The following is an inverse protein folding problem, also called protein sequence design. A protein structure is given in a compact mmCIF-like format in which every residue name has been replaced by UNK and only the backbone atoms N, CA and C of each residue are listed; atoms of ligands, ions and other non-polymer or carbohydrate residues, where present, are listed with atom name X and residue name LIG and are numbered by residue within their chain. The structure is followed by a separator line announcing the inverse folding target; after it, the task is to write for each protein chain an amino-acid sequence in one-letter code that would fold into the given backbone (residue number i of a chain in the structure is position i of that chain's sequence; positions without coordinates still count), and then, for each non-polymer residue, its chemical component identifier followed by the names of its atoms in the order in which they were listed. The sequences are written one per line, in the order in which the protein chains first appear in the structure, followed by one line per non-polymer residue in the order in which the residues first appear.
data_IF_202683311855
#
_entry.id   IF_202683311855
#
_cell.length_a   1.000
_cell.length_b   1.000
_cell.length_c   1.000
_cell.angle_alpha   90.00
_cell.angle_beta   90.00
_cell.angle_gamma   90.00
#
_symmetry.space_group_name_H-M   'P 1'
#
loop_
_entity.id
_entity.type
_entity.pdbx_description
1 polymer ?
#
# COMPACT_ATOMS: atom_id res chain seq x y z
N UNK A 1 -19.94 15.15 17.21
CA UNK A 1 -20.86 14.20 16.13
C UNK A 1 -20.57 13.22 16.74
N UNK A 2 -21.56 12.48 17.11
CA UNK A 2 -21.42 10.96 18.08
C UNK A 2 -21.44 9.87 16.49
N UNK A 3 -20.36 9.28 17.09
CA UNK A 3 -20.45 7.61 15.64
C UNK A 3 -20.79 6.48 16.63
N UNK A 4 -20.70 5.46 15.86
CA UNK A 4 -21.02 4.33 17.30
C UNK A 4 -19.36 3.87 16.76
N UNK A 5 -19.11 3.86 16.19
CA UNK A 5 -17.11 3.35 15.64
C UNK A 5 -16.68 4.32 14.99
N UNK A 6 -15.56 4.75 15.60
CA UNK A 6 -14.54 5.65 15.31
C UNK A 6 -12.99 4.87 15.05
N UNK A 7 -12.41 4.92 13.71
CA UNK A 7 -11.22 3.78 13.33
C UNK A 7 -9.90 4.85 12.97
N UNK A 8 -9.27 5.27 13.77
CA UNK A 8 -8.50 5.99 13.71
C UNK A 8 -6.73 4.99 13.00
N UNK A 9 -7.07 6.17 11.91
CA UNK A 9 -5.73 5.73 10.63
C UNK A 9 -6.45 5.43 9.46
N UNK A 10 -5.96 6.25 8.32
CA UNK A 10 -6.53 5.51 7.32
C UNK A 10 -5.75 4.96 6.33
N UNK A 11 -4.68 3.91 6.64
CA UNK A 11 -4.16 3.32 6.04
C UNK A 11 -4.40 2.21 5.28
N UNK A 12 -3.83 0.65 5.10
CA UNK A 12 -4.85 -0.08 4.30
C UNK A 12 -5.82 -0.74 5.45
N UNK A 13 -5.33 -0.99 6.39
CA UNK A 13 -6.03 -1.61 7.70
C UNK A 13 -6.95 -1.11 8.12
N UNK A 14 -6.82 0.18 8.28
CA UNK A 14 -7.98 1.58 8.69
C UNK A 14 -8.84 1.41 7.69
N UNK A 15 -8.41 1.48 6.13
CA UNK A 15 -9.39 1.03 4.81
C UNK A 15 -11.22 0.28 5.35
N UNK A 16 -9.60 -1.26 4.99
CA UNK A 16 -10.04 -2.80 5.25
C UNK A 16 -11.04 -2.28 6.37
N UNK A 17 -10.96 -2.30 7.33
CA UNK A 17 -12.01 -2.04 8.52
C UNK A 17 -13.45 -1.19 7.91
N UNK A 18 -13.27 -0.39 7.61
CA UNK A 18 -14.30 1.11 7.07
C UNK A 18 -15.18 0.48 5.94
N UNK A 19 -14.46 -0.43 5.24
CA UNK A 19 -15.07 -1.30 4.18
C UNK A 19 -16.06 -2.45 4.18
N UNK A 20 -15.25 -3.53 5.50
CA UNK A 20 -16.12 -4.40 5.92
C UNK A 20 -17.24 -4.17 7.02
N UNK A 21 -16.78 -2.80 7.76
CA UNK A 21 -17.74 -2.78 8.82
C UNK A 21 -19.01 -1.42 8.48
N UNK A 22 -19.10 -1.03 7.59
CA UNK A 22 -19.91 -0.29 6.80
C UNK A 22 -20.89 -1.34 5.98
N UNK A 23 -20.62 -2.84 6.22
CA UNK A 23 -21.47 -3.85 5.66
C UNK A 23 -22.72 -3.92 6.96
N UNK A 24 -22.95 -3.37 8.49
CA UNK A 24 -23.49 -3.40 9.05
C UNK A 24 -24.21 -2.09 9.79
N UNK A 25 -24.96 -2.17 10.47
CA UNK A 25 -25.81 -0.50 10.46
C UNK A 25 -25.23 0.13 11.86
N UNK A 26 -24.09 0.87 11.54
CA UNK A 26 -23.21 1.38 12.39
C UNK A 26 -23.02 2.22 11.74
N UNK A 27 -22.93 3.74 12.36
CA UNK A 27 -22.00 5.15 12.09
C UNK A 27 -21.17 4.90 12.25
N UNK A 28 -20.23 4.67 11.16
CA UNK A 28 -18.68 4.94 11.17
C UNK A 28 -18.30 6.36 10.95
N UNK A 29 -16.66 6.44 11.66
CA UNK A 29 -16.01 7.67 11.07
C UNK A 29 -14.43 6.99 11.11
N UNK A 30 -13.35 7.57 9.95
CA UNK A 30 -12.54 7.41 9.88
C UNK A 30 -11.82 8.47 10.21
N UNK A 31 -10.87 8.79 11.28
CA UNK A 31 -9.54 9.73 10.91
C UNK A 31 -8.33 9.84 10.53
N UNK A 32 -7.86 10.19 9.78
CA UNK A 32 -6.91 10.11 9.36
C UNK A 32 -5.78 11.67 8.70
N UNK A 33 -4.47 11.85 9.81
CA UNK A 33 -3.90 12.96 9.31
C UNK A 33 -2.98 13.50 8.39
N UNK A 34 -3.11 12.67 7.50
CA UNK A 34 -2.80 12.86 6.20
C UNK A 34 -3.74 13.17 5.30
N UNK A 35 -3.33 13.96 3.90
CA UNK A 35 -4.32 14.78 2.95
C UNK A 35 -4.96 13.73 2.38
N UNK A 36 -4.43 12.19 2.27
CA UNK A 36 -4.97 10.99 1.37
C UNK A 36 -5.19 9.74 2.54
N UNK A 37 -5.49 9.10 1.82
CA UNK A 37 -5.47 7.69 2.62
C UNK A 37 -4.23 6.83 1.96
N UNK A 38 -4.07 5.80 2.71
CA UNK A 38 -2.82 5.01 2.75
C UNK A 38 -1.66 5.41 1.94
N UNK A 39 -1.28 7.21 2.32
CA UNK A 39 -0.38 7.86 2.22
C UNK A 39 1.28 6.82 2.53
N UNK A 40 0.58 6.08 3.33
CA UNK A 40 2.10 5.06 3.91
C UNK A 40 2.55 3.97 3.20
N UNK A 41 2.11 3.66 2.07
CA UNK A 41 1.64 3.09 0.42
C UNK A 41 3.00 3.14 -0.30
N UNK A 42 3.99 2.34 -0.40
CA UNK A 42 4.99 2.98 -1.22
C UNK A 42 4.49 3.81 -3.00
N UNK A 43 5.29 4.58 -3.11
CA UNK A 43 4.60 4.52 -4.32
C UNK A 43 4.61 4.05 -5.87
N UNK A 44 5.52 3.38 -6.18
CA UNK A 44 5.31 2.53 -6.94
C UNK A 44 4.04 1.18 -7.11
N UNK A 45 3.45 1.41 -5.70
CA UNK A 45 2.20 0.64 -5.48
C UNK A 45 2.03 -0.70 -5.83
N UNK A 46 3.53 -1.88 -5.31
CA UNK A 46 3.46 -3.01 -5.77
C UNK A 46 4.22 -3.64 -4.38
N UNK A 47 3.74 -4.61 -3.38
CA UNK A 47 4.48 -5.27 -2.14
C UNK A 47 4.06 -6.96 -2.68
N UNK A 48 5.01 -7.13 -1.84
CA UNK A 48 4.69 -9.03 -2.04
C UNK A 48 3.86 -9.56 -0.90
N UNK A 49 3.09 -10.27 -1.97
CA UNK A 49 2.31 -11.32 -1.21
C UNK A 49 3.02 -12.45 -0.47
N UNK A 50 2.78 -12.76 0.67
CA UNK A 50 4.09 -13.96 1.05
C UNK A 50 2.91 -15.22 1.46
N UNK A 51 3.86 -16.74 1.65
CA UNK A 51 3.26 -17.85 1.64
C UNK A 51 3.86 -18.18 2.80
N UNK A 52 4.37 -17.40 3.39
CA UNK A 52 4.31 -17.69 5.24
C UNK A 52 5.84 -18.90 5.55
N UNK A 53 6.42 -19.13 4.21
CA UNK A 53 7.63 -20.37 4.63
C UNK A 53 8.52 -19.33 5.66
N UNK A 54 8.85 -17.95 5.43
CA UNK A 54 10.04 -18.15 6.21
C UNK A 54 9.85 -17.16 7.38
N UNK A 55 7.91 -17.25 7.74
CA UNK A 55 7.44 -16.54 8.86
C UNK A 55 8.48 -18.00 9.75
N UNK A 56 8.93 -17.17 11.02
CA UNK A 56 8.51 -18.00 12.49
C UNK A 56 7.74 -18.15 13.43
N UNK A 57 6.69 -16.88 13.44
CA UNK A 57 5.98 -16.82 14.18
C UNK A 57 5.18 -17.69 13.78
N UNK A 58 4.09 -18.53 14.74
CA UNK A 58 2.80 -19.30 14.21
C UNK A 58 1.88 -18.97 13.82
N UNK A 59 1.65 -17.97 15.00
CA UNK A 59 0.38 -16.78 14.83
C UNK A 59 0.41 -16.33 13.35
N UNK A 60 1.59 -15.43 13.27
CA UNK A 60 1.71 -14.59 11.89
C UNK A 60 1.15 -15.56 10.58
N UNK A 61 1.89 -16.81 10.52
CA UNK A 61 1.67 -18.23 9.55
C UNK A 61 0.43 -18.10 9.28
N UNK A 62 -0.21 -18.71 10.43
CA UNK A 62 -1.72 -18.68 10.18
C UNK A 62 -2.25 -17.44 9.62
N UNK A 63 -2.35 -16.77 10.40
CA UNK A 63 -2.86 -15.45 9.56
C UNK A 63 -2.88 -14.98 7.71
N UNK A 64 -1.88 -15.71 7.53
CA UNK A 64 -0.94 -15.35 6.24
C UNK A 64 -1.88 -16.31 5.38
N UNK A 65 -2.19 -17.50 6.12
CA UNK A 65 -2.54 -19.21 5.55
C UNK A 65 -4.19 -18.47 5.23
N UNK A 66 -4.57 -17.94 6.05
CA UNK A 66 -6.12 -17.59 5.79
C UNK A 66 -6.59 -16.69 4.98
N UNK A 67 -5.56 -15.45 5.23
CA UNK A 67 -5.55 -14.77 4.59
C UNK A 67 -5.64 -14.36 2.77
N UNK A 68 -4.68 -15.42 2.48
CA UNK A 68 -4.32 -16.01 1.10
C UNK A 68 -5.57 -15.99 -0.17
N UNK A 69 -6.18 -16.56 0.08
CA UNK A 69 -7.67 -17.31 -0.73
C UNK A 69 -8.53 -15.37 -0.76
N UNK A 70 -8.93 -15.06 0.51
CA UNK A 70 -9.46 -14.20 0.30
C UNK A 70 -8.82 -13.04 -0.76
N UNK A 71 -7.93 -12.45 0.22
CA UNK A 71 -7.10 -11.59 -0.65
C UNK A 71 -7.03 -11.83 -2.40
N UNK A 72 -7.14 -12.80 -2.80
CA UNK A 72 -7.19 -13.26 -4.16
C UNK A 72 -8.93 -12.40 -4.51
N UNK A 73 -9.91 -13.31 -3.83
CA UNK A 73 -11.17 -12.99 -4.03
C UNK A 73 -11.57 -11.59 -3.92
N UNK A 74 -11.10 -11.09 -2.83
CA UNK A 74 -11.77 -9.52 -2.39
C UNK A 74 -10.85 -8.64 -4.21
N UNK A 75 -8.99 -8.71 -3.76
CA UNK A 75 -8.98 -7.94 -5.04
C UNK A 75 -9.73 -7.81 -6.29
N UNK A 76 -10.19 -9.29 -7.18
CA UNK A 76 -10.73 -9.34 -7.84
C UNK A 76 -12.09 -8.79 -7.99
N UNK A 77 -13.02 -8.35 -6.67
CA UNK A 77 -14.37 -8.14 -6.38
C UNK A 77 -14.10 -6.73 -6.68
N UNK A 78 -12.85 -6.10 -6.51
CA UNK A 78 -12.47 -4.87 -6.06
C UNK A 78 -12.16 -4.39 -7.19
N UNK A 79 -11.85 -5.05 -8.02
CA UNK A 79 -10.95 -4.93 -9.65
C UNK A 79 -9.31 -4.39 -9.73
N UNK A 80 -8.74 -4.19 -8.69
CA UNK A 80 -7.44 -4.51 -8.02
C UNK A 80 -6.32 -4.99 -8.35
N UNK A 81 -5.25 -4.75 -9.08
CA UNK A 81 -3.99 -5.81 -8.65
C UNK A 81 -3.65 -6.25 -8.03
N UNK A 82 -3.91 -7.95 -8.61
CA UNK A 82 -3.29 -8.99 -7.31
C UNK A 82 -2.83 -10.02 -8.37
N UNK A 83 -1.63 -10.15 -8.57
CA UNK A 83 -1.31 -11.91 -9.53
C UNK A 83 -0.11 -12.19 -8.64
N UNK A 84 -1.17 -14.32 -9.05
CA UNK A 84 -0.31 -15.04 -8.40
C UNK A 84 1.05 -15.37 -9.37
N UNK A 85 1.95 -14.97 -8.17
CA UNK A 85 3.32 -14.79 -8.94
C UNK A 85 4.35 -15.86 -8.18
N UNK A 86 4.81 -16.86 -8.75
CA UNK A 86 5.85 -17.83 -7.98
C UNK A 86 6.88 -16.97 -7.68
N UNK A 87 7.95 -17.61 -6.61
CA UNK A 87 8.88 -17.29 -6.04
C UNK A 87 10.04 -18.06 -6.02
N UNK A 88 11.34 -17.47 -6.03
CA UNK A 88 12.35 -18.25 -6.54
C UNK A 88 13.22 -17.48 -5.14
N UNK A 89 12.91 -18.06 -4.17
CA UNK A 89 14.15 -17.49 -2.51
C UNK A 89 15.25 -18.42 -2.86
N UNK A 90 15.98 -17.83 -2.47
CA UNK A 90 17.86 -18.39 -2.38
C UNK A 90 18.28 -17.64 -1.11
N UNK A 91 18.53 -18.77 -0.32
CA UNK A 91 19.23 -18.80 1.05
C UNK A 91 20.74 -19.18 0.94
N UNK A 92 21.02 -18.73 2.15
CA UNK A 92 23.20 -18.35 2.25
C UNK A 92 23.83 -19.68 2.15
N UNK A 93 22.95 -20.93 2.56
CA UNK A 93 23.62 -22.09 2.48
C UNK A 93 22.25 -23.48 2.24
N UNK A 94 22.63 -24.23 1.97
CA UNK A 94 22.19 -26.15 1.81
C UNK A 94 20.84 -26.05 3.18
N UNK A 95 21.63 -26.00 4.43
CA UNK A 95 21.47 -26.24 5.32
C UNK A 95 19.97 -25.72 6.14
N UNK A 96 20.22 -23.96 5.72
CA UNK A 96 19.22 -22.94 5.55
C UNK A 96 17.79 -23.42 4.76
N UNK A 97 18.33 -23.55 3.56
CA UNK A 97 17.14 -24.05 2.56
C UNK A 97 16.78 -24.72 3.53
N UNK A 98 16.98 -25.81 3.57
CA UNK A 98 16.57 -27.24 3.84
C UNK A 98 15.58 -27.08 5.71
N UNK A 99 15.85 -26.59 6.47
CA UNK A 99 15.55 -26.14 7.41
C UNK A 99 14.42 -25.46 7.12
N UNK A 100 14.32 -24.38 6.66
CA UNK A 100 13.01 -23.48 5.97
C UNK A 100 12.32 -24.53 5.10
N UNK A 101 12.66 -24.81 4.54
CA UNK A 101 11.68 -26.66 3.66
C UNK A 101 10.80 -26.80 4.19
N UNK A 102 11.61 -27.73 5.70
CA UNK A 102 11.38 -28.97 6.17
C UNK A 102 9.95 -28.44 7.21
N UNK A 103 10.40 -27.09 7.64
CA UNK A 103 9.15 -26.63 8.15
C UNK A 103 8.18 -26.11 7.27
N UNK A 104 7.91 -25.96 6.07
CA UNK A 104 6.77 -25.61 5.54
C UNK A 104 6.49 -26.62 5.28
N UNK A 105 7.20 -27.70 4.41
CA UNK A 105 6.07 -29.25 4.31
C UNK A 105 5.84 -29.49 5.75
N UNK A 106 6.19 -29.60 6.75
CA UNK A 106 5.39 -29.74 8.08
C UNK A 106 4.18 -28.95 8.74
N UNK A 107 4.27 -28.24 8.18
CA UNK A 107 2.65 -26.71 8.14
C UNK A 107 2.13 -27.13 6.90
N UNK A 108 2.55 -27.96 5.92
CA UNK A 108 1.02 -28.46 5.09
C UNK A 108 1.22 -27.28 3.94
N UNK A 109 2.37 -26.58 3.17
CA UNK A 109 1.87 -25.75 2.52
C UNK A 109 2.90 -26.43 1.05
N UNK A 110 1.53 -26.73 0.67
CA UNK A 110 1.68 -27.46 -1.16
C UNK A 110 2.61 -26.32 -2.04
N UNK A 111 2.78 -27.08 -3.04
CA UNK A 111 3.47 -26.51 -4.04
C UNK A 111 4.61 -25.94 -3.69
N UNK A 112 5.42 -25.84 -2.95
CA UNK A 112 6.72 -25.69 -2.66
C UNK A 112 7.60 -26.91 -3.11
N UNK A 113 8.81 -26.21 -3.46
CA UNK A 113 10.02 -27.53 -3.70
C UNK A 113 11.21 -26.75 -3.43
N UNK A 114 11.94 -27.67 -2.84
CA UNK A 114 13.56 -27.73 -2.66
C UNK A 114 14.49 -28.30 -3.69
N UNK A 115 14.79 -27.11 -4.59
CA UNK A 115 15.26 -27.29 -5.96
C UNK A 115 16.30 -28.49 -5.92
N UNK A 116 16.92 -29.53 -6.81
CA UNK A 116 17.75 -30.17 -7.32
C UNK A 116 18.18 -29.97 -8.63
N UNK A 117 19.25 -30.47 -9.09
CA UNK A 117 20.29 -30.57 -10.46
C UNK A 117 18.87 -30.77 -11.84
N UNK A 118 17.85 -31.55 -11.13
CA UNK A 118 17.00 -31.84 -12.29
C UNK A 118 15.92 -31.09 -12.09
N UNK A 119 15.76 -29.70 -11.23
CA UNK A 119 14.53 -29.57 -10.67
C UNK A 119 14.58 -28.07 -12.30
N UNK A 120 13.19 -27.40 -11.58
CA UNK A 120 12.49 -26.29 -12.60
C UNK A 120 13.51 -25.48 -12.94
N UNK A 121 15.11 -25.17 -12.99
CA UNK A 121 15.86 -24.01 -12.83
C UNK A 121 16.11 -24.24 -14.50
N UNK A 122 15.44 -25.18 -15.29
CA UNK A 122 15.89 -24.83 -16.19
C UNK A 122 15.06 -23.61 -17.29
N UNK A 123 14.42 -22.88 -16.18
CA UNK A 123 13.10 -21.97 -16.77
C UNK A 123 13.42 -20.72 -16.45
N UNK A 124 14.26 -20.60 -15.23
CA UNK A 124 14.78 -18.78 -15.23
C UNK A 124 16.75 -18.79 -15.38
N UNK A 125 16.70 -18.00 -16.30
CA UNK A 125 18.14 -17.68 -16.74
C UNK A 125 19.14 -16.92 -15.42
N UNK A 126 18.06 -16.19 -14.75
CA UNK A 126 18.79 -15.54 -13.47
C UNK A 126 19.16 -16.20 -12.51
N UNK A 127 18.56 -18.04 -12.21
CA UNK A 127 19.37 -18.16 -11.18
C UNK A 127 20.23 -19.76 -11.59
N UNK A 128 21.80 -18.94 -10.97
CA UNK A 128 22.86 -19.57 -11.63
C UNK A 128 22.83 -20.31 -9.97
N UNK A 129 22.36 -20.11 -8.75
CA UNK A 129 23.20 -20.68 -7.79
C UNK A 129 22.84 -22.14 -7.48
N UNK A 130 24.03 -22.41 -6.43
CA UNK A 130 23.31 -24.29 -6.15
C UNK A 130 21.90 -24.13 -5.98
N UNK A 131 21.22 -25.34 -6.39
CA UNK A 131 19.90 -25.40 -6.58
C UNK A 131 19.39 -26.07 -5.22
N UNK A 132 20.19 -26.92 -4.20
CA UNK A 132 20.16 -27.17 -2.83
C UNK A 132 19.66 -26.06 -2.15
N UNK A 133 20.39 -24.24 -2.39
CA UNK A 133 20.43 -23.14 -1.62
C UNK A 133 18.87 -22.53 -1.94
N UNK A 134 17.96 -23.25 -3.15
CA UNK A 134 16.94 -22.53 -3.48
C UNK A 134 15.75 -23.34 -3.17
N UNK A 135 14.80 -22.33 -2.43
CA UNK A 135 13.35 -23.18 -2.40
C UNK A 135 12.62 -22.22 -3.87
N UNK A 136 11.84 -23.29 -4.70
CA UNK A 136 10.49 -22.76 -5.41
C UNK A 136 9.24 -22.76 -4.79
N UNK A 137 8.75 -21.40 -4.49
CA UNK A 137 6.83 -21.45 -4.36
C UNK A 137 5.91 -20.68 -5.22
N UNK A 138 4.68 -22.04 -6.22
CA UNK A 138 3.58 -21.16 -6.44
C UNK A 138 2.82 -20.34 -5.49
N UNK A 139 2.77 -20.22 -4.47
CA UNK A 139 1.88 -19.72 -3.32
C UNK A 139 1.99 -18.24 -3.25
N UNK A 140 3.54 -17.35 -3.69
CA UNK A 140 3.38 -16.13 -3.61
C UNK A 140 2.87 -15.26 -4.12
N UNK A 141 2.76 -13.46 -4.48
CA UNK A 141 2.04 -12.94 -5.50
C UNK A 141 2.60 -11.80 -4.91
N UNK A 142 1.60 -10.78 -5.92
CA UNK A 142 1.95 -9.15 -6.32
C UNK A 142 0.98 -8.53 -6.09
N UNK A 143 0.63 -7.93 -4.97
CA UNK A 143 -0.55 -6.93 -4.92
C UNK A 143 -0.32 -5.22 -5.11
N UNK A 144 -1.55 -5.08 -5.25
CA UNK A 144 -1.18 -2.71 -5.64
C UNK A 144 -1.74 -2.59 -4.17
N UNK A 145 -1.26 -2.27 -3.28
CA UNK A 145 -1.66 -2.23 -1.66
C UNK A 145 -2.58 -0.27 -1.70
N UNK A 146 -2.12 0.76 -1.89
CA UNK A 146 -2.32 1.78 -2.23
C UNK A 146 -3.65 1.74 -3.39
N UNK A 147 -3.48 0.91 -4.69
CA UNK A 147 -4.68 1.00 -5.16
C UNK A 147 -6.09 0.12 -4.75
N UNK A 148 -5.76 -1.27 -3.92
CA UNK A 148 -6.13 -1.61 -2.70
C UNK A 148 -7.50 -0.98 -1.45
N UNK A 149 -6.40 -0.37 -0.59
CA UNK A 149 -7.08 0.92 0.09
C UNK A 149 -8.07 1.60 -0.41
N UNK A 150 -7.65 2.21 -1.26
CA UNK A 150 -8.71 3.17 -2.08
C UNK A 150 -9.99 2.75 -2.35
N UNK A 151 -9.40 1.52 -3.15
CA UNK A 151 -11.17 0.69 -3.66
C UNK A 151 -11.81 0.40 -2.46
N UNK A 152 -11.16 0.22 -1.20
CA UNK A 152 -12.00 -0.41 -0.17
C UNK A 152 -12.86 0.84 0.29
N UNK A 153 -11.99 2.22 0.26
CA UNK A 153 -12.15 3.43 0.96
C UNK A 153 -13.37 4.19 0.67
N UNK A 154 -13.20 3.82 -0.86
CA UNK A 154 -14.62 4.40 -1.46
C UNK A 154 -15.59 4.35 -1.79
N UNK A 155 -15.61 2.40 -1.73
CA UNK A 155 -16.74 1.90 -1.28
C UNK A 155 -17.48 2.27 0.03
N UNK A 156 -16.73 2.19 0.69
CA UNK A 156 -16.80 2.54 2.86
C UNK A 156 -17.69 3.78 2.43
N UNK A 157 -17.09 4.77 1.53
CA UNK A 157 -17.21 6.41 1.91
C UNK A 157 -18.57 6.16 1.23
N UNK A 158 -18.91 5.84 -0.16
CA UNK A 158 -20.61 5.75 -0.88
C UNK A 158 -21.72 4.87 -0.15
N UNK A 159 -20.96 3.90 0.87
CA UNK A 159 -22.27 3.19 2.18
C UNK A 159 -22.18 3.85 3.43
N UNK A 160 -21.52 5.30 3.17
CA UNK A 160 -21.95 6.32 4.35
C UNK A 160 -20.79 6.54 5.39
N UNK A 161 -20.12 5.77 5.12
CA UNK A 161 -18.57 6.15 6.15
C UNK A 161 -17.70 7.33 6.40
N UNK A 162 -18.10 7.82 7.05
CA UNK A 162 -17.16 9.66 7.13
C UNK A 162 -15.75 9.21 7.45
N UNK A 163 -15.16 9.90 6.34
CA UNK A 163 -13.44 10.47 6.53
C UNK A 163 -13.52 11.36 6.61
N UNK A 164 -12.34 11.86 7.44
CA UNK A 164 -11.87 12.94 8.53
C UNK A 164 -10.33 13.06 7.83
N UNK A 165 -9.65 13.88 6.82
CA UNK A 165 -8.59 13.65 6.48
C UNK A 165 -7.79 15.26 6.61
N UNK A 166 -6.60 15.14 6.78
CA UNK A 166 -5.76 15.79 6.96
C UNK A 166 -6.01 16.35 8.52
N UNK A 167 -6.72 15.44 9.67
CA UNK A 167 -7.27 15.90 10.82
C UNK A 167 -6.30 14.45 11.81
N UNK A 168 -5.46 15.21 12.80
CA UNK A 168 -4.74 14.56 13.83
C UNK A 168 -5.17 14.61 15.38
N UNK A 169 -5.49 13.06 15.21
CA UNK A 169 -6.06 12.92 16.34
C UNK A 169 -5.11 13.37 17.71
N UNK A 170 -5.17 14.13 18.88
CA UNK A 170 -4.44 14.45 19.75
C UNK A 170 -4.18 13.87 21.16
N UNK A 171 -5.82 13.47 21.20
CA UNK A 171 -5.58 13.24 23.08
C UNK A 171 -7.11 12.03 22.90
N UNK A 172 -7.32 10.71 23.30
CA UNK A 172 -9.07 9.54 23.29
C UNK A 172 -8.68 9.79 25.19
N UNK A 173 -9.75 10.24 25.58
CA UNK A 173 -10.53 9.90 27.08
C UNK A 173 -11.68 9.13 26.98
N UNK A 174 -11.88 8.14 27.88
CA UNK A 174 -12.77 7.52 28.66
C UNK A 174 -13.96 8.68 29.16
N UNK A 175 -15.00 9.10 28.55
CA UNK A 175 -16.59 9.60 29.29
C UNK A 175 -17.06 8.98 30.61
N UNK A 176 -17.00 9.73 31.61
CA UNK A 176 -17.68 9.25 32.69
C UNK A 176 -18.55 8.69 32.51
N UNK A 177 -19.99 8.60 31.27
CA UNK A 177 -21.36 8.20 31.31
C UNK A 177 -21.11 6.84 30.43
N UNK A 178 -19.88 6.26 29.91
CA UNK A 178 -19.57 5.42 28.94
C UNK A 178 -19.52 6.22 27.47
N UNK A 179 -18.66 5.13 26.61
CA UNK A 179 -18.06 6.18 25.45
C UNK A 179 -16.64 6.76 25.53
N UNK A 180 -16.19 7.29 24.80
CA UNK A 180 -14.91 7.71 24.06
C UNK A 180 -14.93 9.15 23.54
N UNK A 181 -14.05 10.11 24.14
CA UNK A 181 -13.71 11.12 23.67
C UNK A 181 -12.78 10.93 22.77
N UNK A 182 -12.83 11.95 21.50
CA UNK A 182 -11.56 12.07 20.64
C UNK A 182 -11.35 13.22 20.60
N UNK A 183 -10.15 14.14 20.91
CA UNK A 183 -10.14 15.41 20.61
C UNK A 183 -8.84 15.30 19.22
N UNK A 184 -9.23 16.24 18.33
CA UNK A 184 -8.27 16.30 17.05
C UNK A 184 -7.37 17.58 17.10
N UNK A 185 -6.38 17.83 16.33
CA UNK A 185 -5.94 19.12 15.68
C UNK A 185 -7.55 20.26 15.42
N UNK A 186 -8.25 19.65 14.46
CA UNK A 186 -9.50 20.52 14.01
C UNK A 186 -10.99 20.38 15.12
N UNK A 187 -11.02 18.96 15.69
CA UNK A 187 -12.42 18.91 16.30
C UNK A 187 -12.14 17.97 17.48
N UNK A 188 -13.73 17.84 17.91
CA UNK A 188 -14.21 16.36 19.08
C UNK A 188 -14.89 16.17 18.49
N UNK A 189 -14.85 14.57 18.88
CA UNK A 189 -15.53 13.63 18.62
C UNK A 189 -16.23 12.80 19.87
N UNK A 190 -17.38 12.48 19.65
CA UNK A 190 -17.18 11.19 20.47
C UNK A 190 -18.15 9.78 19.81
N UNK A 191 -17.25 8.93 20.46
CA UNK A 191 -17.59 7.29 20.62
C UNK A 191 -18.52 6.63 20.99
N UNK A 192 -18.50 4.61 20.97
CA UNK A 192 -19.04 4.39 21.69
C UNK A 192 -17.78 3.32 21.80
N UNK A 193 -17.54 3.04 20.51
CA UNK A 193 -16.10 2.21 20.21
C UNK A 193 -15.36 2.90 19.45
N UNK A 194 -14.02 3.18 19.76
CA UNK A 194 -12.46 3.45 19.03
C UNK A 194 -11.96 2.39 18.87
N UNK A 195 -11.24 2.12 17.33
CA UNK A 195 -10.23 1.05 16.68
C UNK A 195 -9.04 1.77 16.61
N UNK A 196 -8.12 1.83 17.48
CA UNK A 196 -7.08 2.24 16.91
C UNK A 196 -5.94 1.23 16.02
N UNK A 197 -5.82 1.85 14.99
CA UNK A 197 -4.44 1.18 14.33
C UNK A 197 -3.45 2.03 13.83
N UNK A 198 -3.24 2.90 14.78
CA UNK A 198 -2.02 3.56 14.27
C UNK A 198 -0.97 3.10 15.42
N UNK A 199 0.31 3.57 14.59
CA UNK A 199 1.72 3.06 15.59
C UNK A 199 2.82 4.42 16.20
N UNK A 200 3.20 4.10 17.02
CA UNK A 200 3.68 5.26 18.06
C UNK A 200 3.20 6.19 18.53
N UNK A 201 1.84 6.63 18.04
CA UNK A 201 1.02 7.81 18.50
C UNK A 201 1.29 7.47 20.45
N UNK A 202 1.34 8.93 20.82
CA UNK A 202 1.13 8.98 22.56
C UNK A 202 -0.38 9.15 22.71
N UNK A 203 -1.42 8.90 21.76
CA UNK A 203 -3.03 8.87 22.66
C UNK A 203 -2.73 7.97 22.73
N UNK A 204 -3.04 7.17 23.95
CA UNK A 204 -3.59 5.80 24.10
C UNK A 204 -4.25 5.90 25.55
N UNK A 205 -5.17 4.76 25.66
CA UNK A 205 -5.93 4.63 27.19
C UNK A 205 -4.96 3.40 27.85
N UNK A 206 -4.07 2.54 26.96
CA UNK A 206 -2.92 1.74 27.72
C UNK A 206 -1.77 2.08 27.93
N UNK A 207 -0.90 1.94 28.87
CA UNK A 207 0.71 2.23 28.71
C UNK A 207 1.51 1.49 27.59
N UNK A 208 1.57 1.82 26.86
CA UNK A 208 2.45 1.21 25.82
C UNK A 208 4.08 1.00 26.33
N UNK A 209 4.57 -0.42 26.44
CA UNK A 209 5.64 -0.62 26.76
C UNK A 209 6.65 0.02 25.60
N UNK A 210 7.74 0.28 25.47
CA UNK A 210 9.14 0.88 24.65
C UNK A 210 8.56 0.35 22.99
N UNK A 211 8.42 1.61 22.52
CA UNK A 211 8.38 0.96 20.86
C UNK A 211 9.87 0.79 20.69
N UNK A 212 10.09 -0.34 20.02
CA UNK A 212 11.31 -0.46 19.21
C UNK A 212 11.61 -0.17 17.81
N UNK A 213 12.19 0.81 17.82
CA UNK A 213 12.80 1.42 16.48
C UNK A 213 13.24 0.32 15.59
N UNK A 214 12.70 0.45 14.74
CA UNK A 214 13.67 -0.49 13.65
C UNK A 214 14.86 0.10 13.29
N UNK A 215 16.06 -0.96 12.91
CA UNK A 215 17.07 -0.66 12.57
C UNK A 215 17.24 -0.94 11.35
N UNK A 216 16.10 -1.61 9.89
CA UNK A 216 16.75 -2.09 9.28
C UNK A 216 15.58 -1.14 8.27
N UNK A 217 16.07 -0.71 6.92
CA UNK A 217 15.36 -0.10 5.81
C UNK A 217 15.56 -0.67 4.38
N UNK A 218 14.41 -0.47 3.81
CA UNK A 218 14.44 -0.68 2.38
C UNK A 218 14.45 0.18 1.18
N UNK A 219 15.61 0.25 0.41
CA UNK A 219 15.86 1.12 -0.41
C UNK A 219 15.13 0.80 -2.02
N UNK A 220 14.46 1.00 -2.50
CA UNK A 220 13.81 0.86 -3.44
C UNK A 220 13.91 1.26 -4.95
N UNK A 221 13.91 0.76 -5.98
CA UNK A 221 14.01 0.74 -7.35
C UNK A 221 12.40 0.38 -7.72
N UNK A 222 11.93 1.52 -8.83
CA UNK A 222 10.83 1.12 -10.16
C UNK A 222 12.18 0.94 -11.24
N UNK A 223 12.15 0.13 -11.70
CA UNK A 223 12.93 -0.05 -13.22
C UNK A 223 12.12 -0.65 -14.24
N UNK A 224 12.01 0.36 -15.48
CA UNK A 224 11.91 -0.20 -16.66
C UNK A 224 11.98 -1.43 -17.20
N UNK A 225 11.61 -3.01 -17.80
CA UNK A 225 11.92 -3.91 -18.09
C UNK A 225 12.46 -4.13 -19.75
N UNK A 226 13.96 -4.34 -19.80
CA UNK A 226 14.22 -4.76 -21.37
C UNK A 226 15.89 -5.73 -20.30
N UNK A 227 15.57 -6.69 -20.08
CA UNK A 227 16.48 -7.67 -19.49
C UNK A 227 16.62 -8.59 -20.45
N UNK A 228 17.96 -9.12 -20.86
CA UNK A 228 18.22 -10.59 -21.53
C UNK A 228 17.34 -11.52 -20.70
N UNK A 229 15.93 -11.55 -21.32
CA UNK A 229 15.22 -12.88 -20.30
C UNK A 229 13.82 -11.91 -19.55
N UNK A 230 13.16 -12.35 -19.86
CA UNK A 230 11.69 -11.53 -19.11
C UNK A 230 11.44 -12.64 -17.63
N UNK A 231 11.60 -11.19 -16.64
CA UNK A 231 11.89 -11.71 -15.08
C UNK A 231 10.33 -11.92 -15.02
N UNK A 232 9.65 -12.70 -14.96
CA UNK A 232 8.24 -12.85 -14.35
C UNK A 232 8.08 -13.37 -13.01
N UNK A 233 8.98 -14.38 -12.11
CA UNK A 233 8.75 -14.54 -11.14
C UNK A 233 9.31 -13.98 -10.30
N UNK A 234 9.02 -13.72 -8.52
CA UNK A 234 9.94 -12.94 -7.98
C UNK A 234 11.03 -13.82 -7.87
N UNK A 235 11.91 -12.94 -7.52
CA UNK A 235 13.30 -13.25 -6.93
C UNK A 235 13.79 -12.96 -5.59
N UNK A 236 14.24 -13.12 -4.20
CA UNK A 236 14.47 -13.03 -3.23
C UNK A 236 15.74 -13.83 -3.32
N UNK A 237 17.13 -13.12 -2.55
CA UNK A 237 18.27 -13.81 -2.13
C UNK A 237 18.50 -12.83 -1.20
N UNK A 238 19.07 -13.99 -0.07
CA UNK A 238 19.66 -13.61 1.14
C UNK A 238 21.04 -13.77 1.04
N UNK A 239 21.79 -12.51 1.83
CA UNK A 239 22.86 -12.51 1.66
C UNK A 239 23.82 -12.87 2.70
N UNK A 240 24.93 -13.22 2.83
CA UNK A 240 25.68 -13.92 4.35
C UNK A 240 26.41 -12.50 5.35
N UNK A 241 26.01 -11.21 4.74
CA UNK A 241 25.96 -10.53 5.73
C UNK A 241 24.39 -10.26 6.43
N UNK A 242 23.36 -10.95 6.00
CA UNK A 242 22.26 -10.70 6.28
C UNK A 242 20.98 -9.94 5.47
N UNK A 243 21.57 -8.81 4.60
CA UNK A 243 21.09 -8.05 3.55
C UNK A 243 20.12 -9.28 2.70
N UNK A 244 19.34 -8.62 2.15
CA UNK A 244 18.26 -9.10 1.70
C UNK A 244 18.03 -8.20 -0.35
N UNK A 245 18.03 -8.89 -0.99
CA UNK A 245 17.68 -7.73 -2.51
C UNK A 245 16.52 -8.91 -2.89
N UNK A 246 14.92 -8.80 -3.19
CA UNK A 246 14.05 -9.36 -3.65
C UNK A 246 13.93 -8.32 -4.75
N UNK A 247 13.35 -9.25 -6.07
CA UNK A 247 12.63 -8.34 -7.24
C UNK A 247 11.64 -8.69 -7.38
N UNK A 248 10.64 -8.18 -7.39
CA UNK A 248 8.90 -8.58 -8.19
C UNK A 248 8.71 -7.48 -9.13
N UNK A 249 7.67 -8.43 -9.90
CA UNK A 249 7.12 -7.59 -11.18
C UNK A 249 5.88 -6.68 -10.88
N UNK A 250 5.75 -5.74 -11.24
CA UNK A 250 4.58 -4.54 -10.92
C UNK A 250 3.60 -4.42 -12.09
N UNK A 251 2.56 -3.73 -11.32
CA UNK A 251 1.37 -3.58 -11.84
C UNK A 251 1.41 -2.54 -13.43
N UNK A 252 2.66 -2.40 -13.23
CA UNK A 252 3.40 -1.31 -14.53
C UNK A 252 4.22 -1.81 -15.42
N UNK A 253 4.37 -2.82 -15.84
CA UNK A 253 5.14 -4.10 -16.45
C UNK A 253 6.19 -3.13 -16.04
N UNK A 254 6.68 -2.82 -15.09
CA UNK A 254 8.16 -2.47 -14.91
C UNK A 254 8.44 -4.09 -13.50
N UNK A 255 9.66 -3.89 -13.11
CA UNK A 255 10.37 -4.22 -11.96
C UNK A 255 10.68 -3.73 -11.06
N UNK A 256 10.08 -4.06 -9.59
CA UNK A 256 10.27 -3.04 -8.08
C UNK A 256 11.70 -4.42 -7.90
N UNK A 257 12.54 -3.55 -7.26
CA UNK A 257 13.75 -4.23 -6.34
C UNK A 257 13.86 -3.44 -5.23
N UNK A 258 13.82 -4.24 -4.08
CA UNK A 258 14.10 -3.87 -2.93
C UNK A 258 15.04 -4.55 -2.62
N UNK A 259 16.11 -3.65 -1.97
CA UNK A 259 16.98 -3.51 -1.27
C UNK A 259 17.30 -3.51 0.72
N UNK A 260 17.18 -4.61 1.38
CA UNK A 260 16.93 -4.58 2.95
C UNK A 260 17.98 -4.62 3.49
N UNK A 261 18.56 -3.64 3.85
CA UNK A 261 19.82 -2.86 4.48
C UNK A 261 19.93 -2.85 6.29
N UNK A 262 20.84 -2.61 7.03
CA UNK A 262 20.98 -1.62 8.56
C UNK A 262 21.71 -0.27 7.96
N UNK A 263 21.89 -0.01 6.63
CA UNK A 263 23.04 1.16 6.34
C UNK A 263 22.69 1.77 5.21
N UNK A 264 22.07 2.79 5.04
CA UNK A 264 22.18 3.77 4.05
C UNK A 264 23.20 3.66 3.00
N UNK A 265 22.90 2.90 1.95
CA UNK A 265 23.84 3.08 0.88
C UNK A 265 23.10 4.94 -0.60
N UNK A 266 24.37 4.93 -0.68
CA UNK A 266 23.98 5.59 -2.23
C UNK A 266 23.48 4.63 -3.19
N UNK A 267 22.92 5.51 -4.43
CA UNK A 267 22.63 4.30 -5.62
C UNK A 267 23.38 3.84 -6.14
N UNK A 268 24.24 4.20 -6.04
CA UNK A 268 25.43 3.38 -7.02
C UNK A 268 25.57 1.85 -6.32
N UNK A 269 26.07 2.32 -5.08
CA UNK A 269 25.90 0.81 -4.17
C UNK A 269 24.58 0.19 -3.98
N UNK A 270 23.45 0.75 -3.86
CA UNK A 270 22.06 0.08 -3.90
C UNK A 270 21.73 -0.55 -5.34
N UNK A 271 22.66 0.00 -6.32
CA UNK A 271 22.51 -0.65 -7.66
C UNK A 271 23.28 -1.57 -7.77
N UNK A 272 24.11 -1.77 -7.49
CA UNK A 272 25.48 -2.55 -7.47
C UNK A 272 24.73 -3.81 -6.50
N UNK A 273 23.55 -3.59 -5.74
CA UNK A 273 23.66 -4.54 -5.23
C UNK A 273 22.53 -5.56 -5.63
N UNK A 274 21.68 -4.93 -6.73
CA UNK A 274 20.02 -5.29 -7.41
C UNK A 274 21.13 -5.89 -8.97
N UNK A 275 21.91 -5.59 -9.32
CA UNK A 275 22.76 -6.12 -10.74
C UNK A 275 23.50 -7.20 -9.91
N UNK A 276 23.51 -7.43 -9.07
CA UNK A 276 24.27 -8.96 -8.12
C UNK A 276 22.96 -9.89 -8.39
N UNK A 277 21.53 -9.66 -8.86
CA UNK A 277 20.54 -10.14 -8.83
C UNK A 277 19.79 -10.63 -10.66
N UNK A 278 19.81 -9.19 -10.27
CA UNK A 278 19.29 -9.12 -12.34
C UNK A 278 20.21 -8.92 -13.36
N UNK A 279 21.20 -8.97 -12.92
CA UNK A 279 22.40 -8.49 -14.14
C UNK A 279 22.95 -7.16 -14.25
N UNK A 280 23.94 -6.26 -15.13
CA UNK A 280 23.80 -5.44 -15.41
C UNK A 280 23.34 -4.71 -15.86
N UNK A 281 22.41 -3.31 -15.47
CA UNK A 281 21.38 -1.97 -16.26
C UNK A 281 21.89 -0.87 -16.27
N UNK A 282 21.48 -0.08 -17.67
CA UNK A 282 21.86 1.67 -17.11
C UNK A 282 21.04 1.95 -16.50
N UNK A 283 21.53 3.16 -15.35
CA UNK A 283 21.10 3.78 -14.39
C UNK A 283 19.81 4.87 -14.83
N UNK A 284 19.42 5.05 -16.09
CA UNK A 284 18.58 5.92 -16.87
C UNK A 284 17.27 4.83 -16.76
N UNK A 285 17.40 3.68 -16.67
CA UNK A 285 16.25 2.62 -16.49
C UNK A 285 15.53 2.76 -15.33
N UNK A 286 16.05 3.58 -14.42
CA UNK A 286 15.52 3.66 -12.77
C UNK A 286 14.61 5.03 -12.71
N UNK A 287 13.53 4.37 -12.66
CA UNK A 287 12.53 5.34 -13.13
C UNK A 287 11.83 6.31 -11.42
N UNK A 288 11.61 5.48 -9.90
CA UNK A 288 11.61 5.73 -8.62
C UNK A 288 13.06 4.88 -8.10
N UNK A 289 12.70 5.78 -7.04
CA UNK A 289 13.73 5.69 -5.87
C UNK A 289 12.91 5.85 -4.74
N UNK A 290 13.01 4.84 -4.16
CA UNK A 290 11.41 5.73 -2.53
C UNK A 290 12.77 4.51 -0.93
N UNK A 291 12.80 4.68 -0.07
CA UNK A 291 13.49 4.35 0.85
C UNK A 291 12.23 4.60 1.77
N UNK A 292 11.80 2.99 2.69
CA UNK A 292 10.88 2.65 3.50
C UNK A 292 11.48 2.36 4.37
N UNK A 293 11.34 2.18 5.52
CA UNK A 293 11.87 1.13 6.78
C UNK A 293 10.78 0.23 6.87
N UNK A 294 11.43 -1.15 6.98
CA UNK A 294 11.64 -2.28 7.24
C UNK A 294 10.79 -2.85 8.65
N UNK A 295 9.69 -2.74 8.59
CA UNK A 295 8.53 -2.65 10.44
C UNK A 295 8.55 -4.77 10.23
N UNK A 296 9.42 -4.86 11.78
CA UNK A 296 9.23 -6.55 11.88
C UNK A 296 8.22 -6.82 13.57
N UNK A 297 7.46 -5.48 13.82
CA UNK A 297 6.36 -5.29 14.99
C UNK A 297 5.21 -6.71 14.95
N UNK A 298 5.54 -7.11 15.93
CA UNK A 298 4.35 -8.23 16.22
C UNK A 298 3.35 -7.69 15.71
N UNK A 299 2.46 -8.66 14.76
CA UNK A 299 0.86 -8.56 15.10
C UNK A 299 0.54 -8.70 15.69
N UNK A 300 -0.48 -7.61 16.48
CA UNK A 300 -1.48 -8.54 17.36
C UNK A 300 -3.08 -7.45 17.33
N UNK A 301 -4.22 -8.26 17.54
CA UNK A 301 -5.65 -7.64 17.53
C UNK A 301 -5.69 -7.47 19.31
N UNK A 302 -5.60 -6.32 19.78
CA UNK A 302 -6.28 -6.51 21.37
C UNK A 302 -7.59 -5.82 21.76
N UNK A 303 -8.19 -6.63 21.85
CA UNK A 303 -9.67 -7.08 22.49
C UNK A 303 -10.06 -6.74 24.26
N UNK A 304 -8.62 -6.42 24.90
CA UNK A 304 -8.77 -6.61 26.28
C UNK A 304 -9.73 -5.52 26.33
N UNK A 305 -10.18 -4.47 26.26
CA UNK A 305 -10.77 -3.38 26.28
C UNK A 305 -11.70 -2.95 25.66
N UNK A 306 -12.16 -3.71 24.98
CA UNK A 306 -13.58 -3.92 23.82
C UNK A 306 -14.82 -3.32 24.85
N UNK A 307 -15.16 -4.21 25.96
CA UNK A 307 -16.37 -3.97 26.74
C UNK A 307 -16.37 -2.62 26.97
N UNK A 308 -14.84 -1.39 27.01
CA UNK A 308 -14.89 -0.49 27.77
C UNK A 308 -14.85 0.57 26.52
N UNK A 309 -15.55 0.17 25.22
CA UNK A 309 -15.21 1.10 24.04
C UNK A 309 -13.54 1.36 23.09
N UNK A 310 -12.82 0.08 23.21
CA UNK A 310 -11.71 0.95 22.56
C UNK A 310 -11.06 -1.11 22.22
N UNK A 311 -10.63 -1.12 21.03
CA UNK A 311 -9.68 -2.33 20.14
C UNK A 311 -8.37 -1.16 19.86
N UNK A 312 -7.54 -2.23 19.79
CA UNK A 312 -5.97 -1.95 19.63
C UNK A 312 -5.87 -2.37 18.00
N UNK A 313 -4.92 -2.42 17.27
CA UNK A 313 -5.30 -3.32 15.69
C UNK A 313 -3.52 -2.79 15.74
N UNK A 314 -2.32 -3.71 16.10
CA UNK A 314 -1.41 -3.67 15.63
C UNK A 314 -0.86 -4.28 14.61
N UNK A 315 -0.48 -3.31 13.78
CA UNK A 315 -0.02 -4.33 12.13
C UNK A 315 0.95 -2.78 11.54
N UNK A 316 1.96 -2.82 12.48
CA UNK A 316 3.10 -1.91 11.08
C UNK A 316 3.78 -3.27 11.19
N UNK A 317 4.17 -4.16 10.33
CA UNK A 317 4.72 -4.95 9.36
C UNK A 317 4.63 -4.98 8.46
N UNK A 318 5.82 -5.40 7.96
CA UNK A 318 6.34 -6.16 6.35
C UNK A 318 5.09 -7.27 6.39
N UNK A 319 4.24 -8.21 6.73
CA UNK A 319 3.47 -9.12 6.87
C UNK A 319 2.19 -8.46 6.47
N UNK A 320 1.56 -6.89 6.62
CA UNK A 320 0.54 -6.95 6.93
C UNK A 320 -0.37 -6.94 5.45
N UNK A 321 -0.01 -6.68 4.46
CA UNK A 321 -0.45 -6.73 2.88
C UNK A 321 -0.80 -8.05 2.88
N UNK A 322 0.22 -9.42 3.38
CA UNK A 322 -0.73 -11.09 3.43
C UNK A 322 -0.99 -11.10 4.83
N UNK A 323 -1.65 -10.61 5.47
CA UNK A 323 -2.42 -11.25 6.85
C UNK A 323 -3.61 -10.16 6.77
N UNK A 324 -3.77 -8.80 6.06
CA UNK A 324 -4.81 -7.76 6.35
C UNK A 324 -6.22 -8.45 6.33
N UNK A 325 -6.90 -9.84 5.53
CA UNK A 325 -8.18 -10.13 5.44
C UNK A 325 -8.82 -10.86 6.57
N UNK A 326 -7.60 -11.43 7.33
CA UNK A 326 -7.79 -12.58 8.19
C UNK A 326 -7.80 -11.07 9.51
N UNK A 327 -7.10 -10.50 9.85
CA UNK A 327 -6.87 -9.36 10.99
C UNK A 327 -8.41 -8.14 10.94
N UNK A 328 -8.79 -8.00 10.03
CA UNK A 328 -9.84 -7.63 9.74
C UNK A 328 -10.62 -7.84 10.28
N UNK A 329 -10.93 -9.52 9.59
CA UNK A 329 -12.41 -10.40 9.61
C UNK A 329 -12.14 -10.79 11.35
N UNK A 330 -11.03 -10.45 11.77
CA UNK A 330 -11.61 -10.70 13.54
C UNK A 330 -11.90 -9.83 14.17
N UNK A 331 -11.03 -8.57 14.34
CA UNK A 331 -11.75 -7.14 14.43
C UNK A 331 -12.74 -7.02 14.26
N UNK A 332 -13.95 -6.81 13.31
CA UNK A 332 -14.82 -6.89 12.51
C UNK A 332 -15.96 -7.80 13.74
N UNK A 333 -15.64 -9.03 13.57
CA UNK A 333 -16.08 -9.94 14.36
C UNK A 333 -16.30 -9.67 15.98
N UNK A 334 -15.01 -8.72 16.57
CA UNK A 334 -15.61 -8.42 17.86
C UNK A 334 -16.24 -7.00 18.12
N UNK A 335 -16.24 -6.10 16.97
CA UNK A 335 -17.28 -4.50 16.41
C UNK A 335 -18.83 -5.70 16.59
N UNK A 336 -18.62 -6.48 15.89
CA UNK A 336 -20.09 -6.88 15.70
C UNK A 336 -20.90 -7.63 16.75
N UNK A 337 -20.21 -8.15 17.60
CA UNK A 337 -20.25 -8.80 19.19
C UNK A 337 -20.44 -7.88 19.92
N UNK A 338 -19.94 -6.78 19.67
CA UNK A 338 -20.00 -5.83 21.13
C UNK A 338 -21.11 -4.99 20.76
N UNK A 339 -21.51 -4.73 19.58
CA UNK A 339 -22.84 -3.95 19.25
C UNK A 339 -24.01 -4.83 18.65
N UNK A 340 -23.89 -6.19 19.18
CA UNK A 340 -24.81 -7.30 18.28
C UNK A 340 -25.68 -6.59 16.92
N UNK A 341 -24.20 -6.44 16.21
CA UNK A 341 -24.76 -5.20 14.85
C UNK A 341 -25.27 -6.53 13.89
N UNK A 342 -26.14 -5.52 12.72
CA UNK A 342 -26.91 -5.71 12.05
C UNK A 342 -26.52 -5.31 10.75
N UNK A 343 -26.44 -6.88 9.78
CA UNK A 343 -26.41 -6.15 8.37
C UNK A 343 -27.33 -5.02 7.86
N UNK A 344 -26.65 -4.65 7.02
CA UNK A 344 -27.27 -3.43 6.11
C UNK A 344 -28.13 -3.86 4.99
N UNK A 345 -29.50 -3.67 4.58
CA UNK A 345 -30.40 -4.19 3.69
C UNK A 345 -30.19 -3.83 2.28
N UNK A 346 -29.22 -2.83 2.11
CA UNK A 346 -28.52 -2.49 0.95
C UNK A 346 -27.23 -2.39 1.10
N UNK A 347 -26.63 -2.77 0.37
CA UNK A 347 -24.60 -2.52 0.16
C UNK A 347 -24.17 -1.93 -1.40
N UNK A 348 -23.76 -0.56 -1.14
CA UNK A 348 -22.92 -0.85 -2.52
C UNK A 348 -21.73 -1.43 -2.82
N UNK A 349 -21.89 -2.74 -3.32
CA UNK A 349 -20.84 -3.58 -3.72
C UNK A 349 -19.62 -2.90 -4.76
N UNK A 350 -20.29 -2.01 -5.65
CA UNK A 350 -19.83 -1.65 -7.00
C UNK A 350 -18.17 -0.58 -6.65
N UNK A 351 -17.13 -1.19 -7.60
CA UNK A 351 -16.40 0.19 -7.39
C UNK A 351 -16.35 1.19 -8.15
N UNK A 352 -16.48 2.50 -8.61
CA UNK A 352 -16.21 3.45 -9.08
C UNK A 352 -15.23 3.13 -10.63
N UNK A 353 -15.89 2.99 -11.27
CA UNK A 353 -15.40 3.15 -13.27
C UNK A 353 -14.19 4.28 -13.32
N UNK A 354 -13.14 4.00 -13.39
CA UNK A 354 -11.92 4.89 -13.97
C UNK A 354 -10.98 4.14 -15.03
N UNK A 355 -11.14 5.07 -15.99
CA UNK A 355 -10.18 5.32 -16.88
C UNK A 355 -8.56 5.83 -17.00
N UNK A 356 -8.08 3.98 -17.46
CA UNK A 356 -6.42 4.70 -17.78
C UNK A 356 -6.17 4.27 -19.13
N UNK A 357 -5.56 5.77 -19.64
CA UNK A 357 -5.87 6.12 -21.13
C UNK A 357 -4.60 5.11 -21.65
N UNK A 358 -3.67 5.45 -20.78
CA UNK A 358 -2.46 3.97 -21.22
C UNK A 358 -2.86 2.76 -21.68
N UNK A 359 -4.30 2.91 -21.03
CA UNK A 359 -4.25 1.31 -21.52
C UNK A 359 -5.59 0.40 -22.20
N UNK A 360 -6.00 1.51 -23.24
CA UNK A 360 -7.28 1.61 -23.34
C UNK A 360 -6.95 1.45 -25.31
N UNK A 361 -7.85 0.79 -26.20
CA UNK A 361 -7.64 0.99 -27.40
C UNK A 361 -8.13 2.37 -28.20
N UNK A 362 -7.28 2.32 -29.02
CA UNK A 362 -7.65 3.35 -30.49
C UNK A 362 -9.38 3.99 -30.20
N UNK A 363 -9.53 2.61 -30.25
CA UNK A 363 -11.34 2.66 -30.48
C UNK A 363 -11.83 3.45 -29.21
N UNK A 364 -11.63 2.88 -27.92
CA UNK A 364 -12.11 3.29 -26.88
C UNK A 364 -11.85 4.90 -26.15
N UNK A 365 -10.59 4.90 -26.52
CA UNK A 365 -9.97 6.39 -26.55
C UNK A 365 -11.04 7.62 -27.03
N UNK A 366 -11.17 6.77 -28.63
CA UNK A 366 -11.98 8.00 -29.42
C UNK A 366 -13.00 8.15 -28.53
N UNK A 367 -14.10 7.24 -28.52
CA UNK A 367 -15.39 7.10 -27.72
C UNK A 367 -15.57 7.75 -26.57
N UNK A 368 -14.30 7.86 -25.40
CA UNK A 368 -14.06 8.35 -24.11
C UNK A 368 -13.93 9.94 -24.37
N UNK A 369 -12.83 10.26 -25.31
CA UNK A 369 -12.80 11.62 -25.86
C UNK A 369 -14.17 12.33 -26.28
N UNK A 370 -15.08 11.40 -26.89
CA UNK A 370 -16.54 12.15 -27.24
C UNK A 370 -17.40 12.71 -26.07
N UNK A 371 -17.10 11.73 -25.21
CA UNK A 371 -18.19 11.76 -24.07
C UNK A 371 -17.51 12.91 -22.96
N UNK A 372 -16.18 13.56 -23.03
CA UNK A 372 -15.39 14.33 -22.43
C UNK A 372 -14.12 14.77 -22.83
N UNK A 373 -14.25 15.78 -23.59
CA UNK A 373 -13.20 16.26 -24.16
C UNK A 373 -11.60 16.52 -23.87
N UNK A 374 -11.82 16.45 -22.13
CA UNK A 374 -10.42 16.44 -21.18
C UNK A 374 -9.50 14.96 -21.55
N UNK A 375 -10.13 14.04 -21.89
CA UNK A 375 -9.48 13.06 -22.40
C UNK A 375 -8.53 13.20 -23.47
N UNK A 376 -8.93 14.04 -24.27
CA UNK A 376 -8.18 14.16 -25.30
C UNK A 376 -6.93 15.50 -25.28
N UNK A 377 -6.74 15.66 -24.06
CA UNK A 377 -5.51 16.74 -23.54
C UNK A 377 -4.84 16.42 -22.82
N UNK A 378 -3.58 15.64 -23.67
CA UNK A 378 -2.06 14.94 -23.13
C UNK A 378 -1.90 15.88 -22.25
N UNK A 379 -1.48 15.60 -20.75
CA UNK A 379 -1.19 16.26 -19.98
C UNK A 379 0.41 15.34 -19.61
N UNK A 380 0.64 14.20 -19.51
CA UNK A 380 1.84 13.69 -19.87
C UNK A 380 2.08 12.54 -21.38
N UNK A 381 2.87 12.52 -21.78
CA UNK A 381 3.36 12.15 -22.75
C UNK A 381 4.05 10.72 -21.80
N UNK A 382 5.16 11.13 -21.10
CA UNK A 382 5.73 9.62 -20.97
C UNK A 382 5.10 8.57 -19.88
N UNK A 383 3.88 8.77 -19.28
CA UNK A 383 3.03 7.76 -18.63
C UNK A 383 1.67 8.06 -19.46
N UNK A 384 1.70 8.98 -21.18
CA UNK A 384 0.29 9.05 -21.68
C UNK A 384 -1.03 8.73 -20.29
N UNK A 385 -0.73 10.13 -19.90
CA UNK A 385 -2.31 10.81 -18.87
C UNK A 385 -3.01 11.73 -19.24
N UNK A 386 -4.02 11.85 -19.44
CA UNK A 386 -4.83 12.81 -19.89
C UNK A 386 -5.01 13.78 -18.52
N UNK A 387 -5.51 14.97 -19.15
CA UNK A 387 -6.21 15.82 -18.16
C UNK A 387 -7.22 15.05 -17.53
N UNK A 388 -8.70 14.68 -18.51
CA UNK A 388 -9.42 13.94 -17.75
C UNK A 388 -9.13 13.23 -16.33
N UNK A 389 -8.27 12.25 -16.87
CA UNK A 389 -7.09 11.08 -15.56
C UNK A 389 -7.30 11.51 -14.28
N UNK A 390 -6.85 13.40 -14.53
CA UNK A 390 -6.49 14.17 -13.36
C UNK A 390 -7.38 14.64 -12.95
N UNK A 391 -8.39 15.05 -13.61
CA UNK A 391 -9.97 15.49 -12.93
C UNK A 391 -10.84 14.89 -12.52
N UNK A 392 -10.82 13.20 -13.25
CA UNK A 392 -11.35 12.53 -12.72
C UNK A 392 -10.81 11.95 -11.20
N UNK A 393 -9.16 11.62 -10.87
CA UNK A 393 -8.52 11.36 -9.49
C UNK A 393 -8.86 12.12 -8.88
N UNK A 394 -8.93 13.74 -8.71
CA UNK A 394 -9.34 14.85 -7.94
C UNK A 394 -10.84 14.79 -7.51
N UNK A 395 -11.51 14.79 -8.44
CA UNK A 395 -13.37 14.33 -8.28
C UNK A 395 -13.87 13.85 -7.71
N UNK A 396 -13.50 11.77 -7.92
CA UNK A 396 -13.87 11.12 -7.24
C UNK A 396 -13.84 11.08 -5.82
N UNK A 397 -14.56 9.85 -4.79
CA UNK A 397 -14.65 9.76 -3.02
C UNK A 397 -13.62 9.87 -2.56
N UNK A 398 -13.36 10.93 -2.05
CA UNK A 398 -11.35 10.56 -1.14
C UNK A 398 -10.44 10.78 -2.36
N UNK A 399 -10.81 11.96 -3.25
CA UNK A 399 -10.04 12.64 -4.47
C UNK A 399 -8.63 12.94 -3.82
N UNK A 400 -7.96 12.75 -5.18
CA UNK A 400 -6.79 13.63 -5.07
C UNK A 400 -6.83 15.13 -4.16
N UNK A 401 -5.97 15.50 -3.71
CA UNK A 401 -5.52 16.78 -2.97
C UNK A 401 -4.58 17.86 -3.15
N UNK A 402 -2.98 16.16 -3.55
CA UNK A 402 -1.56 16.98 -3.46
C UNK A 402 -1.54 16.23 -4.60
N UNK A 403 -0.11 17.03 -5.46
CA UNK A 403 0.68 16.19 -6.37
C UNK A 403 0.95 15.07 -6.24
N UNK A 404 1.31 14.57 -5.32
CA UNK A 404 1.56 12.78 -4.84
C UNK A 404 -0.02 12.22 -5.01
N UNK A 405 -1.08 12.99 -4.57
CA UNK A 405 -2.23 12.17 -4.50
C UNK A 405 -2.70 12.03 -6.38
N UNK A 406 -2.17 12.90 -6.60
CA UNK A 406 -2.64 12.84 -8.27
C UNK A 406 -1.36 12.06 -9.07
N UNK A 407 -0.59 11.65 -8.49
CA UNK A 407 0.79 10.64 -8.60
C UNK A 407 0.80 9.34 -8.84
N UNK A 408 -0.26 8.99 -7.39
CA UNK A 408 -0.55 7.48 -7.23
C UNK A 408 -1.79 6.88 -7.93
N UNK A 409 -2.76 8.04 -8.01
CA UNK A 409 -4.00 7.68 -9.11
C UNK A 409 -3.93 7.06 -10.40
N UNK A 410 -3.23 8.39 -10.98
CA UNK A 410 -3.19 8.64 -12.56
C UNK A 410 -1.82 7.74 -13.00
N UNK A 411 -0.74 7.65 -12.45
CA UNK A 411 1.29 7.86 -12.69
C UNK A 411 1.24 8.18 -12.98
N UNK A 412 1.22 9.55 -13.16
CA UNK A 412 1.67 10.80 -13.90
C UNK A 412 2.68 10.84 -13.25
N UNK A 413 3.98 11.65 -13.66
CA UNK A 413 5.92 11.59 -12.79
C UNK A 413 6.18 10.71 -13.12
N UNK A 414 5.72 9.29 -13.40
CA UNK A 414 6.65 7.83 -13.06
C UNK A 414 7.59 7.66 -14.54
N UNK A 415 7.47 8.51 -15.47
CA UNK A 415 8.21 8.15 -16.52
C UNK A 415 9.93 9.27 -16.45
N UNK A 416 10.55 8.71 -17.36
CA UNK A 416 11.49 9.10 -17.53
C UNK A 416 12.00 10.82 -17.33
N UNK A 417 11.14 12.24 -17.51
CA UNK A 417 11.02 13.22 -17.60
C UNK A 417 10.83 13.63 -16.44
N UNK A 418 10.56 12.86 -14.96
CA UNK A 418 10.18 12.96 -13.70
C UNK A 418 9.28 13.95 -13.55
N UNK A 419 8.48 14.80 -14.57
CA UNK A 419 7.37 15.43 -13.89
C UNK A 419 7.70 17.00 -14.65
N UNK A 420 9.10 16.95 -15.16
CA UNK A 420 9.64 18.61 -16.19
C UNK A 420 9.05 19.07 -16.92
N UNK A 421 7.85 18.36 -17.37
CA UNK A 421 6.86 19.09 -18.63
C UNK A 421 5.45 19.36 -17.85
N UNK A 422 4.65 17.64 -17.21
CA UNK A 422 3.74 17.67 -16.45
C UNK A 422 3.73 18.24 -15.17
N UNK A 423 4.27 18.60 -14.45
CA UNK A 423 4.01 19.18 -12.77
C UNK A 423 3.54 20.24 -12.95
N UNK A 424 3.70 20.79 -13.55
CA UNK A 424 2.67 22.78 -13.68
C UNK A 424 1.83 22.75 -14.29
N UNK A 425 0.99 21.42 -15.16
CA UNK A 425 0.25 21.40 -15.64
C UNK A 425 -1.00 20.69 -14.69
N UNK A 426 0.03 19.73 -13.61
CA UNK A 426 -1.13 19.46 -12.44
C UNK A 426 -1.38 20.37 -11.12
N UNK A 427 -0.25 21.23 -11.09
CA UNK A 427 -0.38 22.27 -9.98
C UNK A 427 -1.63 22.71 -10.64
N UNK A 428 -1.76 23.43 -11.79
CA UNK A 428 -2.61 23.98 -12.24
C UNK A 428 -4.00 23.28 -12.21
N UNK A 429 -4.04 22.42 -12.80
CA UNK A 429 -5.69 21.84 -12.55
C UNK A 429 -5.67 21.51 -11.24
N UNK A 430 -5.16 20.92 -10.14
CA UNK A 430 -5.46 20.53 -8.49
C UNK A 430 -5.71 22.24 -8.15
N UNK A 431 -5.25 23.25 -8.03
CA UNK A 431 -5.45 24.67 -8.21
C UNK A 431 -7.20 24.89 -8.49
N UNK A 432 -7.42 24.66 -9.86
CA UNK A 432 -8.49 24.85 -10.64
C UNK A 432 -9.65 23.94 -9.91
N UNK A 433 -9.33 22.75 -9.64
CA UNK A 433 -10.56 21.80 -9.40
C UNK A 433 -10.93 21.67 -7.68
N UNK A 434 -10.02 22.43 -7.05
CA UNK A 434 -10.13 22.48 -5.49
C UNK A 434 -10.12 24.04 -5.40
N UNK A 435 -10.28 24.93 -6.09
CA UNK A 435 -10.74 26.24 -5.74
C UNK A 435 -9.16 26.82 -4.90
N UNK A 436 -7.97 26.94 -4.95
CA UNK A 436 -6.95 26.81 -4.19
C UNK A 436 -5.89 27.72 -5.25
N UNK A 437 -5.51 28.61 -4.65
CA UNK A 437 -3.73 29.10 -5.52
C UNK A 437 -3.40 28.15 -5.86
N UNK A 438 -2.44 28.18 -6.55
CA UNK A 438 -1.40 27.45 -7.42
C UNK A 438 0.28 27.60 -6.62
N UNK A 439 -0.37 28.22 -5.57
CA UNK A 439 1.08 28.30 -4.45
C UNK A 439 0.53 27.70 -3.38
N UNK A 440 -0.52 27.71 -2.93
CA UNK A 440 -1.35 25.96 -1.55
C UNK A 440 -1.40 24.79 -2.17
N UNK A 441 -1.12 24.36 -3.36
CA UNK A 441 -0.74 23.10 -3.54
C UNK A 441 0.57 22.41 -2.98
N UNK A 442 0.38 21.91 -2.40
CA UNK A 442 1.24 20.54 -1.54
C UNK A 442 1.50 19.56 -2.17
N UNK A 443 2.60 19.14 -1.92
CA UNK A 443 3.50 18.03 -2.68
C UNK A 443 2.62 16.75 -2.17
N UNK A 444 2.88 16.29 -0.76
CA UNK A 444 2.61 15.26 -0.15
C UNK A 444 1.97 15.60 1.25
N UNK A 445 2.88 16.39 2.00
CA UNK A 445 2.67 17.01 3.38
C UNK A 445 2.15 18.31 3.36
N UNK A 446 2.18 18.27 4.60
CA UNK A 446 1.45 19.46 5.09
C UNK A 446 2.75 20.61 5.36
N UNK A 447 2.93 22.10 4.52
CA UNK A 447 4.17 22.64 4.35
C UNK A 447 5.09 22.28 3.87
N UNK A 448 4.90 21.59 2.65
CA UNK A 448 4.89 21.37 1.37
C UNK A 448 4.84 20.97 -0.42
N UNK A 449 4.52 22.79 -0.21
CA UNK A 449 4.16 23.88 -1.24
C UNK A 449 5.35 23.49 -2.49
N UNK A 450 4.56 23.47 -3.74
CA UNK A 450 5.49 22.76 -4.89
C UNK A 450 5.93 24.65 -5.11
N UNK A 451 5.35 25.60 -4.99
CA UNK A 451 5.93 26.58 -5.37
C UNK A 451 6.52 27.45 -4.22
N UNK A 452 7.33 28.35 -4.49
CA UNK A 452 7.76 28.76 -3.11
C UNK A 452 6.85 30.56 -3.25
N UNK A 453 7.17 30.71 -4.43
CA UNK A 453 6.64 32.23 -4.96
C UNK A 453 7.01 32.37 -6.40
N UNK A 454 5.76 33.51 -6.36
CA UNK A 454 5.87 34.12 -7.65
C UNK A 454 7.07 35.28 -7.69
N UNK A 455 8.02 34.54 -9.51
CA UNK A 455 9.26 35.43 -9.65
C UNK A 455 8.47 37.27 -9.92
N UNK A 456 8.86 38.11 -9.24
CA UNK A 456 8.36 39.32 -9.22
C UNK A 456 8.09 39.55 -10.50
N UNK A 457 6.80 40.18 -10.05
CA UNK A 457 5.81 41.06 -11.19
C UNK A 457 6.57 42.52 -11.29
N UNK A 458 7.78 42.64 -12.16
CA UNK A 458 7.82 43.76 -12.66
C UNK A 458 6.83 45.10 -12.72
N UNK A 459 6.64 46.11 -11.28
CA UNK A 459 5.74 46.64 -11.60
C UNK A 459 6.69 47.57 -12.82
N UNK A 460 5.81 47.93 -13.92
CA UNK A 460 6.16 48.70 -15.32
C UNK A 460 6.45 49.77 -14.92
N UNK A 461 7.76 50.47 -14.61
CA UNK A 461 7.99 51.95 -14.34
C UNK A 461 7.69 52.26 -15.43
#
# INVERSE_FOLDING_TARGET
MDYDVVILGGGLVGCSLAYELCKYSLNIAVIEKNFDIAEDAALFNSSLILDGKDEEDEAVFRRIKESSEELGRLSTALGVFHEKVPSFTIYRDKDEAKRIYDRAVRRGIEGISLLSEDGPIKRNPLIKDDPSCVIYSENTGVIAPYDYATAMAEIAFDNGVSFRLEEEVTDIQRQARGGMKITTNKNKYTSKLVIKTTFGDRYTIKHEDSVMFPTEILENMLIEKDFKGEIRNIITRYKSNGEVVTILPSSTNKLVASFRTNERKEFSGVKKEVESVIGPFPAERVDILNQTIYWKEPVFLDCEFAEKGYIHVQAKSYAVDSIMTSLTKDTVSAVVEHFKAMPVSEFKSKTREYYRFSEMSDKERNELIRIDPKYGNMVCLCSNVTEGEIVDSIRRPLGARTVEGVRRRTRIVFGRCQGSHCLTKVIRILARELDKNPMDIMNDKKNSQVIASRIKEFDTM
#
